data_IF_822307219715
#
_entry.id   IF_822307219715
#
_cell.length_a   1.000
_cell.length_b   1.000
_cell.length_c   1.000
_cell.angle_alpha   90.00
_cell.angle_beta   90.00
_cell.angle_gamma   90.00
#
_symmetry.space_group_name_H-M   'P 1'
#
loop_
_entity.id
_entity.type
_entity.pdbx_description
1 polymer ?
#
# COMPACT_ATOMS: atom_id res chain seq x y z
N UNK A 1 18.20 -3.08 4.80
CA UNK A 1 17.57 -3.46 6.12
C UNK A 1 17.72 -2.73 6.73
N UNK A 2 17.15 -2.05 7.90
CA UNK A 2 16.98 -0.72 8.54
C UNK A 2 17.21 -1.64 10.60
N UNK A 3 18.12 -0.86 11.10
CA UNK A 3 18.59 -1.28 12.31
C UNK A 3 18.05 -0.26 13.43
N UNK A 4 16.96 -1.04 14.25
CA UNK A 4 16.76 -0.34 15.35
C UNK A 4 16.87 -0.27 16.48
N UNK A 5 17.67 0.18 17.45
CA UNK A 5 18.20 0.12 18.67
C UNK A 5 17.14 -0.96 19.78
N UNK A 6 17.56 -1.49 20.60
CA UNK A 6 16.50 -2.14 21.53
C UNK A 6 16.24 -1.38 22.50
N UNK A 7 16.15 -0.10 22.84
CA UNK A 7 16.08 0.62 23.71
C UNK A 7 15.03 1.47 23.48
N UNK A 8 13.78 1.14 23.58
CA UNK A 8 12.82 1.51 22.78
C UNK A 8 11.56 3.10 21.74
N UNK A 9 14.03 2.97 21.47
CA UNK A 9 13.57 3.75 20.21
C UNK A 9 12.62 3.82 18.83
N UNK A 10 11.76 4.54 18.66
CA UNK A 10 11.01 4.71 17.67
C UNK A 10 11.39 5.14 16.38
N UNK A 11 11.27 4.99 15.04
CA UNK A 11 11.68 5.82 13.85
C UNK A 11 11.13 5.59 12.91
N UNK A 12 10.70 6.81 11.86
CA UNK A 12 9.83 6.74 10.74
C UNK A 12 10.95 5.89 9.71
N UNK A 13 10.01 5.50 9.20
CA UNK A 13 9.92 4.57 8.08
C UNK A 13 9.51 5.29 6.80
N UNK A 14 9.89 6.04 5.95
CA UNK A 14 9.90 6.54 4.78
C UNK A 14 9.32 5.64 3.70
N UNK A 15 8.25 5.46 3.10
CA UNK A 15 7.70 4.62 1.61
C UNK A 15 7.55 5.29 0.79
N UNK A 16 8.19 4.76 -0.18
CA UNK A 16 8.14 5.42 -1.61
C UNK A 16 7.42 4.14 -2.43
N UNK A 17 6.22 4.29 -3.05
CA UNK A 17 5.16 3.59 -3.73
C UNK A 17 5.39 3.71 -5.50
N UNK A 18 5.92 2.87 -6.12
CA UNK A 18 5.95 3.06 -7.55
C UNK A 18 4.71 2.18 -7.89
N UNK A 19 3.41 2.20 -8.72
CA UNK A 19 2.80 1.15 -9.48
C UNK A 19 3.20 1.22 -11.18
N UNK A 20 3.39 0.38 -11.60
CA UNK A 20 3.62 0.19 -13.11
C UNK A 20 2.13 -0.37 -13.62
N UNK A 21 1.19 0.79 -14.32
CA UNK A 21 -0.20 -0.11 -14.51
C UNK A 21 0.04 -0.76 -15.50
N UNK A 22 0.95 -0.98 -16.44
CA UNK A 22 1.01 -1.87 -17.97
C UNK A 22 1.41 -3.17 -16.90
N UNK A 23 2.22 -3.02 -16.01
CA UNK A 23 2.34 -4.65 -15.53
C UNK A 23 1.55 -5.03 -14.48
N UNK A 24 1.12 -4.37 -13.72
CA UNK A 24 -0.10 -4.64 -12.71
C UNK A 24 -1.34 -5.52 -13.60
N UNK A 25 -1.99 -5.22 -14.56
CA UNK A 25 -2.79 -5.83 -15.37
C UNK A 25 -2.32 -6.34 -16.31
N UNK A 26 -1.28 -7.04 -16.24
CA UNK A 26 -1.17 -8.12 -16.83
C UNK A 26 -0.95 -7.73 -18.67
N UNK A 27 -1.42 -7.28 -18.91
CA UNK A 27 -1.90 -7.17 -20.62
C UNK A 27 -3.46 -7.38 -21.07
N UNK A 28 -3.89 -7.06 -19.47
CA UNK A 28 -5.92 -7.47 -19.78
C UNK A 28 -6.24 -6.11 -20.55
N UNK A 29 -5.74 -5.48 -21.20
CA UNK A 29 -5.99 -4.20 -21.88
C UNK A 29 -6.61 -2.84 -21.19
N UNK A 30 -7.08 -1.85 -21.76
CA UNK A 30 -7.15 -1.02 -21.46
C UNK A 30 -8.50 -0.60 -20.59
N UNK A 31 -9.58 -1.85 -20.53
CA UNK A 31 -10.89 -2.10 -19.73
C UNK A 31 -10.57 -1.60 -17.99
N UNK A 32 -9.20 -2.58 -17.77
CA UNK A 32 -8.86 -2.83 -16.29
C UNK A 32 -8.17 -1.42 -15.68
N UNK A 33 -7.56 -0.72 -16.54
CA UNK A 33 -6.81 0.81 -16.04
C UNK A 33 -8.15 1.97 -16.79
N UNK A 34 -9.12 1.86 -16.66
CA UNK A 34 -10.13 2.72 -17.03
C UNK A 34 -11.49 2.07 -15.58
N UNK A 35 -11.14 0.93 -15.50
CA UNK A 35 -12.39 0.47 -13.74
C UNK A 35 -11.51 1.24 -12.90
N UNK A 36 -9.91 1.02 -12.79
CA UNK A 36 -9.30 1.82 -11.59
C UNK A 36 -9.58 3.04 -11.39
N UNK A 37 -9.52 3.90 -13.05
CA UNK A 37 -9.72 5.24 -13.12
C UNK A 37 -11.34 5.65 -12.51
N UNK A 38 -12.39 5.21 -13.31
CA UNK A 38 -13.42 5.04 -12.48
C UNK A 38 -14.05 5.23 -11.17
N UNK A 39 -13.15 4.22 -10.64
CA UNK A 39 -12.99 3.38 -9.24
C UNK A 39 -12.30 4.57 -8.56
N UNK A 40 -11.36 5.17 -8.89
CA UNK A 40 -10.86 6.44 -8.14
C UNK A 40 -11.44 8.06 -8.74
N UNK A 41 -12.19 7.77 -9.26
CA UNK A 41 -13.26 9.26 -9.78
C UNK A 41 -13.83 9.07 -9.42
N UNK A 42 -14.81 7.97 -8.50
CA UNK A 42 -15.98 8.25 -7.69
C UNK A 42 -17.36 8.06 -8.91
N UNK A 43 -17.16 7.25 -9.76
CA UNK A 43 -18.11 7.07 -11.02
C UNK A 43 -19.42 7.20 -10.67
N UNK A 44 -19.58 6.33 -9.21
CA UNK A 44 -21.26 6.30 -8.84
C UNK A 44 -21.50 7.33 -7.74
N UNK A 45 -20.88 8.57 -7.52
CA UNK A 45 -20.62 9.49 -6.48
C UNK A 45 -20.76 9.28 -4.83
N UNK A 46 -20.28 7.79 -4.78
CA UNK A 46 -19.27 7.75 -4.01
C UNK A 46 -17.76 7.76 -3.61
N UNK A 47 -17.20 7.40 -2.30
CA UNK A 47 -15.85 8.21 -2.56
C UNK A 47 -14.60 7.46 -2.87
N UNK A 48 -13.77 7.28 -3.39
CA UNK A 48 -13.20 5.91 -3.89
C UNK A 48 -11.92 5.85 -2.97
N UNK A 49 -11.35 5.02 -2.66
CA UNK A 49 -10.75 4.11 -1.15
C UNK A 49 -9.74 3.63 -2.08
N UNK A 50 -8.90 3.92 -2.17
CA UNK A 50 -7.25 3.26 -1.93
C UNK A 50 -6.36 2.88 -0.96
N UNK A 51 -6.37 1.54 -0.55
CA UNK A 51 -5.40 0.80 0.42
C UNK A 51 -3.99 0.90 0.01
N UNK A 52 -3.14 1.16 1.02
CA UNK A 52 -1.76 0.13 0.89
C UNK A 52 -1.43 -0.55 2.39
N UNK A 53 -1.77 -1.62 1.85
CA UNK A 53 -1.74 -3.08 2.96
C UNK A 53 0.08 -3.73 2.68
N UNK A 54 0.21 -3.92 4.20
CA UNK A 54 2.06 -4.51 4.21
C UNK A 54 1.77 -5.23 5.53
N UNK A 55 2.34 -6.76 5.40
CA UNK A 55 3.13 -7.61 6.34
C UNK A 55 4.47 -7.67 6.64
N UNK A 56 4.73 -6.24 7.46
CA UNK A 56 6.25 -6.33 7.65
C UNK A 56 6.54 -7.49 8.12
N UNK A 57 8.45 -7.94 8.34
CA UNK A 57 8.89 -8.71 9.07
C UNK A 57 10.34 -8.12 9.65
N UNK A 58 10.12 -8.47 10.73
CA UNK A 58 11.85 -8.03 11.73
C UNK A 58 12.70 -9.25 12.07
N UNK A 59 13.79 -8.96 11.77
CA UNK A 59 14.92 -9.87 12.45
C UNK A 59 15.30 -9.46 14.13
N UNK A 60 15.35 -10.39 14.80
CA UNK A 60 15.51 -10.15 15.94
C UNK A 60 16.53 -11.36 16.92
N UNK A 61 17.55 -11.06 16.86
CA UNK A 61 19.02 -12.34 17.11
C UNK A 61 19.00 -13.20 16.39
N UNK A 62 18.90 -12.45 14.54
CA UNK A 62 19.01 -13.60 13.88
C UNK A 62 17.70 -14.18 13.27
N UNK A 63 16.46 -14.18 14.02
CA UNK A 63 15.11 -14.76 14.41
C UNK A 63 14.20 -14.09 13.55
N UNK A 64 14.26 -14.52 12.41
CA UNK A 64 12.71 -13.94 11.27
C UNK A 64 11.65 -13.79 11.35
N UNK A 65 10.72 -12.61 12.71
CA UNK A 65 9.42 -12.92 12.90
C UNK A 65 8.71 -11.67 11.91
N UNK A 66 7.57 -12.65 11.22
CA UNK A 66 6.39 -12.27 10.39
C UNK A 66 5.79 -11.27 11.57
N UNK A 67 5.22 -9.85 10.99
CA UNK A 67 3.77 -9.44 11.26
C UNK A 67 2.68 -10.26 11.75
N UNK A 68 1.65 -10.23 12.63
CA UNK A 68 0.69 -11.61 12.33
C UNK A 68 -0.31 -11.13 11.81
N UNK A 69 -0.87 -9.70 10.82
CA UNK A 69 -1.41 -9.50 9.86
C UNK A 69 -1.02 -8.32 9.21
N UNK A 70 -2.33 -8.33 8.15
CA UNK A 70 -1.55 -6.94 7.19
C UNK A 70 -1.96 -5.52 7.89
N UNK A 71 -1.05 -4.81 7.95
CA UNK A 71 -1.21 -2.95 8.24
C UNK A 71 -1.50 -2.65 7.01
N UNK A 72 -2.81 -1.44 7.38
CA UNK A 72 -3.05 -0.37 6.79
C UNK A 72 -2.09 0.66 6.68
N UNK A 73 -1.37 0.90 5.93
CA UNK A 73 -0.53 2.33 5.77
C UNK A 73 -0.84 3.36 5.46
N UNK A 74 -1.75 3.43 4.04
CA UNK A 74 -2.38 4.82 3.71
C UNK A 74 -4.04 4.26 3.28
N UNK A 75 -4.75 5.08 3.42
CA UNK A 75 -5.72 4.67 3.03
C UNK A 75 -6.28 6.32 2.72
N UNK A 76 -6.44 6.51 1.46
CA UNK A 76 -6.82 7.60 0.70
C UNK A 76 -7.98 7.57 -0.26
N UNK A 77 -8.87 8.74 0.49
CA UNK A 77 -9.98 9.15 -0.47
C UNK A 77 -10.53 10.27 -1.11
N UNK A 78 -10.49 9.41 -2.47
CA UNK A 78 -11.00 10.79 -3.47
C UNK A 78 -12.10 10.85 -3.68
N UNK A 79 -12.98 12.13 -3.40
CA UNK A 79 -14.16 12.36 -4.05
C UNK A 79 -14.36 13.59 -5.23
N UNK A 80 -15.16 13.07 -5.93
CA UNK A 80 -15.41 13.97 -6.59
C UNK A 80 -15.32 15.39 -6.39
N UNK A 81 -14.60 16.52 -6.90
CA UNK A 81 -14.66 17.82 -6.51
C UNK A 81 -15.98 18.53 -6.68
#
# INVERSE_FOLDING_TARGET
>A
PLEIPGTGQATIIPLTMSLDLFQFFGGNGYKDILDLAFAIAGKSGSASRLTLAATPSVTISGVPLKYPGAINIVDKEFTNP
#
